data_IF_457999063717
#
_entry.id   IF_457999063717
#
_cell.length_a   1.000
_cell.length_b   1.000
_cell.length_c   1.000
_cell.angle_alpha   90.00
_cell.angle_beta   90.00
_cell.angle_gamma   90.00
#
_symmetry.space_group_name_H-M   'P 1'
#
loop_
_entity.id
_entity.type
_entity.pdbx_description
1 polymer ?
#
# COMPACT_ATOMS: atom_id res chain seq x y z
N UNK A 1 -38.45 31.58 9.22
CA UNK A 1 -37.23 31.36 9.26
C UNK A 1 -36.28 30.42 10.88
N UNK A 2 -36.21 29.09 10.11
CA UNK A 2 -35.68 27.95 10.98
C UNK A 2 -35.01 27.70 10.65
N UNK A 3 -33.91 27.53 11.24
CA UNK A 3 -32.54 27.38 11.66
C UNK A 3 -32.56 25.45 12.27
N UNK A 4 -31.93 24.50 10.73
CA UNK A 4 -31.65 22.96 11.36
C UNK A 4 -30.48 22.97 11.88
N UNK A 5 -30.12 22.66 13.15
CA UNK A 5 -28.81 22.22 13.58
C UNK A 5 -28.29 21.18 12.58
N UNK A 6 -27.24 21.75 11.76
CA UNK A 6 -26.52 20.96 10.88
C UNK A 6 -25.49 20.06 12.25
N UNK A 7 -26.07 18.91 12.32
CA UNK A 7 -25.48 17.75 13.41
C UNK A 7 -24.09 17.64 12.42
N UNK A 8 -22.80 18.48 13.05
CA UNK A 8 -21.76 17.93 12.88
C UNK A 8 -21.52 16.56 13.23
N UNK A 9 -21.91 15.25 12.76
CA UNK A 9 -21.28 14.24 12.77
C UNK A 9 -19.63 14.25 13.53
N UNK A 10 -19.30 14.97 14.79
CA UNK A 10 -18.23 14.00 15.35
C UNK A 10 -17.60 12.52 15.23
N UNK A 11 -17.07 12.89 14.36
CA UNK A 11 -16.48 11.51 14.15
C UNK A 11 -16.02 10.68 15.29
N UNK A 12 -17.33 10.06 15.58
CA UNK A 12 -17.30 9.05 16.77
C UNK A 12 -16.38 7.84 16.69
N UNK A 13 -15.39 8.14 16.75
CA UNK A 13 -14.21 7.26 16.86
C UNK A 13 -14.78 6.23 18.04
N UNK A 14 -15.53 5.72 18.00
CA UNK A 14 -15.61 3.91 18.61
C UNK A 14 -15.37 3.27 18.00
N UNK A 15 -14.52 3.29 17.46
CA UNK A 15 -14.10 2.17 16.39
C UNK A 15 -13.61 1.30 17.08
N UNK A 16 -14.53 0.60 16.60
CA UNK A 16 -14.35 -0.98 16.59
C UNK A 16 -12.55 -1.36 16.56
N UNK A 17 -12.04 -1.99 17.73
CA UNK A 17 -10.61 -1.57 17.75
C UNK A 17 -9.92 -3.08 16.89
N UNK A 18 -10.97 -4.03 16.41
CA UNK A 18 -10.59 -4.90 15.58
C UNK A 18 -10.46 -4.05 13.80
N UNK A 19 -11.32 -3.59 13.71
CA UNK A 19 -11.63 -2.69 12.54
C UNK A 19 -10.70 -1.79 12.15
N UNK A 20 -9.74 -0.80 13.82
CA UNK A 20 -8.96 0.13 13.27
C UNK A 20 -7.90 -0.75 13.13
N UNK A 21 -7.44 -1.86 13.32
CA UNK A 21 -6.57 -2.68 13.58
C UNK A 21 -6.11 -3.02 12.04
N UNK A 22 -7.30 -3.59 11.34
CA UNK A 22 -7.57 -4.06 9.76
C UNK A 22 -7.06 -2.78 8.82
N UNK A 23 -7.80 -1.88 9.22
CA UNK A 23 -7.83 -0.81 8.38
C UNK A 23 -6.35 0.14 8.49
N UNK A 24 -5.65 0.21 9.83
CA UNK A 24 -4.44 0.28 9.89
C UNK A 24 -3.19 -0.47 9.38
N UNK A 25 -3.27 -1.73 9.54
CA UNK A 25 -2.74 -3.21 8.82
C UNK A 25 -2.81 -2.82 7.47
N UNK A 26 -3.81 -2.39 6.63
CA UNK A 26 -3.75 -1.93 5.50
C UNK A 26 -3.50 -0.99 4.96
N UNK A 27 -3.44 0.28 5.70
CA UNK A 27 -2.40 1.50 5.12
C UNK A 27 -1.22 1.14 5.03
N UNK A 28 -0.71 0.48 6.34
CA UNK A 28 0.74 -0.14 6.37
C UNK A 28 1.10 -0.86 5.20
N UNK A 29 0.37 -2.44 4.71
CA UNK A 29 0.93 -2.58 3.56
C UNK A 29 0.82 -2.01 1.98
N UNK A 30 -0.59 -1.10 2.20
CA UNK A 30 -0.75 -0.78 1.16
C UNK A 30 0.96 0.67 1.07
N UNK A 31 1.20 1.06 2.18
CA UNK A 31 2.42 2.05 2.16
C UNK A 31 3.92 1.03 1.57
N UNK A 32 4.06 -0.09 2.11
CA UNK A 32 5.12 -0.88 1.67
C UNK A 32 4.83 -1.56 0.61
N UNK A 33 3.65 -1.76 -0.02
CA UNK A 33 3.27 -2.16 -1.38
C UNK A 33 4.04 -1.04 -2.87
N UNK A 34 3.56 0.29 -2.50
CA UNK A 34 4.15 1.10 -3.01
C UNK A 34 5.41 1.55 -2.95
N UNK A 35 6.54 1.49 -1.46
CA UNK A 35 7.52 1.40 -1.83
C UNK A 35 8.29 0.37 -2.42
N UNK A 36 7.54 -0.82 -2.66
CA UNK A 36 8.32 -2.13 -3.62
C UNK A 36 8.11 -1.77 -5.05
N UNK A 37 6.95 -0.89 -5.31
CA UNK A 37 6.63 -0.45 -6.93
C UNK A 37 8.04 0.36 -7.57
N UNK A 38 7.88 1.21 -6.16
CA UNK A 38 9.12 2.52 -6.33
C UNK A 38 10.37 1.91 -6.32
N UNK A 39 10.88 1.31 -5.71
CA UNK A 39 11.96 0.35 -5.83
C UNK A 39 11.98 -0.50 -7.68
N UNK A 40 11.06 -1.14 -7.69
CA UNK A 40 11.27 -1.61 -9.13
C UNK A 40 10.89 -0.97 -10.13
N UNK A 41 10.51 0.24 -10.34
CA UNK A 41 10.84 1.26 -11.05
C UNK A 41 12.34 1.69 -11.32
N UNK A 42 12.52 2.09 -9.92
CA UNK A 42 14.04 2.61 -9.82
C UNK A 42 15.24 1.61 -10.63
N UNK A 43 14.66 0.34 -10.25
CA UNK A 43 15.69 -0.62 -10.64
C UNK A 43 16.11 -0.83 -12.36
N UNK A 44 14.35 -0.93 -12.69
CA UNK A 44 14.26 -0.52 -14.72
C UNK A 44 15.21 0.33 -14.80
N UNK A 45 14.99 1.59 -14.44
CA UNK A 45 15.31 2.43 -15.11
C UNK A 45 16.36 2.63 -14.52
N UNK A 46 17.51 2.12 -13.61
CA UNK A 46 18.97 1.84 -13.70
C UNK A 46 19.68 1.02 -14.41
N UNK A 47 19.17 0.22 -14.83
CA UNK A 47 19.71 -1.12 -15.60
C UNK A 47 19.43 -0.25 -16.84
N UNK A 48 18.08 0.46 -17.56
CA UNK A 48 18.39 0.94 -18.75
C UNK A 48 19.90 2.10 -18.72
N UNK A 49 20.21 2.29 -17.46
CA UNK A 49 21.29 3.83 -17.62
C UNK A 49 22.99 3.19 -17.52
N UNK A 50 22.87 1.61 -17.30
CA UNK A 50 23.96 1.03 -17.36
C UNK A 50 24.54 0.92 -15.79
N UNK A 51 23.57 1.52 -15.10
CA UNK A 51 24.27 1.72 -13.23
C UNK A 51 23.59 0.82 -12.83
N UNK A 52 23.73 -0.04 -12.80
CA UNK A 52 23.55 -1.45 -11.93
C UNK A 52 24.69 -2.81 -12.78
N UNK A 53 25.37 -3.92 -12.01
CA UNK A 53 25.80 -4.49 -12.71
C UNK A 53 24.46 -5.58 -12.42
N UNK A 54 25.39 -6.89 -13.57
CA UNK A 54 24.23 -7.93 -13.53
C UNK A 54 24.19 -8.80 -12.01
N UNK A 55 24.86 -8.69 -11.17
CA UNK A 55 25.28 -9.34 -9.51
C UNK A 55 24.07 -8.37 -9.03
N UNK A 56 24.38 -7.29 -8.91
CA UNK A 56 23.17 -6.02 -8.35
C UNK A 56 21.97 -6.49 -8.61
N UNK A 57 21.57 -6.80 -10.33
CA UNK A 57 20.20 -7.15 -10.98
C UNK A 57 19.93 -8.14 -10.28
N UNK A 58 20.42 -8.95 -9.84
CA UNK A 58 20.07 -10.95 -9.60
C UNK A 58 19.71 -10.35 -7.93
N UNK A 59 20.35 -9.85 -7.36
CA UNK A 59 20.05 -9.92 -5.60
C UNK A 59 19.04 -8.87 -5.33
N UNK A 60 18.75 -7.58 -6.40
CA UNK A 60 17.78 -6.78 -6.11
C UNK A 60 16.31 -7.76 -6.71
N UNK A 61 16.35 -8.22 -7.72
CA UNK A 61 15.42 -9.42 -7.80
C UNK A 61 14.77 -10.07 -7.28
N UNK A 62 15.72 -11.31 -6.07
CA UNK A 62 16.00 -12.00 -5.53
C UNK A 62 15.14 -11.50 -4.38
N UNK A 63 15.45 -10.11 -3.54
CA UNK A 63 14.95 -9.27 -2.59
C UNK A 63 13.45 -8.90 -2.60
N UNK A 64 12.85 -8.55 -4.15
CA UNK A 64 12.20 -8.16 -4.32
C UNK A 64 10.76 -9.19 -4.21
N UNK A 65 11.36 -10.46 -5.07
CA UNK A 65 10.48 -11.59 -4.72
C UNK A 65 10.23 -12.18 -3.23
N UNK A 66 11.51 -11.83 -2.43
CA UNK A 66 11.02 -12.46 -1.00
C UNK A 66 10.12 -11.49 0.07
N UNK A 67 10.13 -10.46 -0.83
CA UNK A 67 9.45 -9.44 -0.35
C UNK A 67 8.22 -9.34 -0.65
N UNK A 68 7.39 -9.92 -1.99
CA UNK A 68 6.05 -9.74 -2.39
C UNK A 68 5.98 -11.20 -1.47
N UNK A 69 6.63 -12.70 -1.35
CA UNK A 69 6.15 -13.64 -0.68
C UNK A 69 5.51 -13.08 0.89
N UNK A 70 6.52 -12.58 1.38
CA UNK A 70 6.39 -11.60 2.96
C UNK A 70 5.10 -10.69 2.91
N UNK A 71 5.01 -10.04 1.78
CA UNK A 71 3.84 -9.10 1.82
C UNK A 71 2.78 -10.26 2.00
N UNK A 72 2.33 -11.43 0.63
CA UNK A 72 1.39 -12.40 0.89
C UNK A 72 1.06 -12.67 2.23
N UNK A 73 2.18 -13.21 2.96
CA UNK A 73 2.05 -13.77 4.22
C UNK A 73 1.39 -12.97 5.30
N UNK A 74 1.59 -11.71 5.15
CA UNK A 74 0.59 -10.60 6.26
C UNK A 74 -0.49 -10.38 5.66
N UNK A 75 -1.02 -10.42 4.54
CA UNK A 75 -1.90 -10.20 3.84
C UNK A 75 -3.13 -11.38 4.18
N UNK A 76 -2.55 -12.67 4.46
CA UNK A 76 -3.44 -13.31 4.44
C UNK A 76 -3.56 -13.64 6.15
N UNK A 77 -2.62 -13.15 6.50
CA UNK A 77 -3.05 -13.42 8.28
C UNK A 77 -3.57 -11.83 8.60
N UNK A 78 -4.00 -10.71 8.05
CA UNK A 78 -4.87 -9.89 8.29
C UNK A 78 -6.45 -10.25 7.26
N UNK A 79 -6.35 -11.14 6.78
CA UNK A 79 -7.39 -11.70 5.74
C UNK A 79 -7.97 -10.25 4.62
N UNK A 80 -6.65 -9.94 4.35
CA UNK A 80 -6.47 -8.86 3.13
C UNK A 80 -6.20 -9.39 1.83
N UNK A 81 -6.66 -8.96 0.75
CA UNK A 81 -6.34 -9.17 -0.54
C UNK A 81 -5.10 -8.36 -1.38
N UNK A 82 -4.53 -8.78 -2.33
CA UNK A 82 -3.85 -7.31 -2.75
C UNK A 82 -4.33 -6.23 -3.43
N UNK A 83 -5.70 -6.75 -3.84
CA UNK A 83 -6.64 -5.91 -4.10
C UNK A 83 -6.94 -4.98 -3.60
N UNK A 84 -7.02 -5.74 -2.11
CA UNK A 84 -7.56 -4.34 -0.68
C UNK A 84 -6.20 -3.20 -0.72
N UNK A 85 -5.10 -3.37 -1.01
CA UNK A 85 -4.19 -2.92 -1.09
C UNK A 85 -4.15 -1.78 -1.64
N UNK A 86 -5.00 -1.55 -2.40
CA UNK A 86 -4.79 -0.29 -3.32
C UNK A 86 -6.48 0.77 -2.96
N UNK A 87 -5.90 1.10 -2.19
CA UNK A 87 -6.22 2.40 -1.15
C UNK A 87 -7.04 3.51 -2.41
N UNK A 88 -8.26 3.62 -1.85
CA UNK A 88 -8.94 4.92 -2.80
C UNK A 88 -9.17 6.13 -1.99
N UNK A 89 -8.42 6.97 -2.37
CA UNK A 89 -8.21 8.42 -2.28
C UNK A 89 -8.98 9.40 -2.31
N UNK A 90 -10.69 9.23 -2.52
CA UNK A 90 -11.49 9.68 -3.52
C UNK A 90 -11.34 10.66 -4.35
N UNK A 91 -10.75 11.86 -4.43
CA UNK A 91 -10.90 13.25 -5.93
C UNK A 91 -9.17 13.03 -6.30
N UNK A 92 -8.25 12.02 -5.60
CA UNK A 92 -7.12 11.76 -6.35
C UNK A 92 -6.63 10.53 -6.98
N UNK A 93 -7.67 9.52 -6.72
CA UNK A 93 -7.73 8.51 -7.22
C UNK A 93 -7.11 7.67 -6.19
N UNK A 94 -6.73 6.33 -6.89
CA UNK A 94 -6.29 5.25 -6.51
C UNK A 94 -4.68 5.26 -5.50
N UNK A 95 -4.14 5.10 -4.32
CA UNK A 95 -2.44 5.38 -4.16
C UNK A 95 -1.53 4.57 -5.00
N UNK A 96 -2.53 3.28 -5.32
CA UNK A 96 -1.16 2.74 -6.12
C UNK A 96 -1.76 2.55 -8.13
N UNK A 97 -0.62 2.77 -8.92
CA UNK A 97 -0.83 2.85 -10.13
C UNK A 97 -1.88 1.60 -10.28
N UNK A 98 -2.68 1.64 -11.35
CA UNK A 98 -3.14 0.29 -12.52
C UNK A 98 -2.27 0.70 -12.97
N UNK A 99 -1.58 -0.41 -13.36
CA UNK A 99 -1.06 -0.66 -14.50
C UNK A 99 -1.62 -1.12 -15.75
#
# INVERSE_FOLDING_TARGET
>A
MTERPARTSRLRIETDAEAMERDLSRLVLTLIELVRQLVERQCVRRMEQGDLSDEQIEVLGLTLMRLEDAMAEVCDRFGLSPADLNLDLGPLGTLLPQD
#
